data_IF_075738903847
#
_entry.id   IF_075738903847
#
_cell.length_a   1.000
_cell.length_b   1.000
_cell.length_c   1.000
_cell.angle_alpha   90.00
_cell.angle_beta   90.00
_cell.angle_gamma   90.00
#
_symmetry.space_group_name_H-M   'P 1'
#
loop_
_entity.id
_entity.type
_entity.pdbx_description
1 polymer ?
#
# COMPACT_ATOMS: atom_id res chain seq x y z
N UNK A 1 -53.13 3.09 36.90
CA UNK A 1 -51.55 2.09 35.85
C UNK A 1 -51.76 1.12 36.51
N UNK A 2 -51.61 0.15 36.05
CA UNK A 2 -51.83 -1.31 36.69
C UNK A 2 -50.29 -1.82 36.19
N UNK A 3 -50.20 -2.43 37.58
CA UNK A 3 -48.50 -3.15 37.77
C UNK A 3 -48.01 -3.93 36.63
N UNK A 4 -49.40 -4.76 35.69
CA UNK A 4 -49.06 -4.89 34.50
C UNK A 4 -48.57 -4.05 33.42
N UNK A 5 -48.45 -3.22 33.26
CA UNK A 5 -48.23 -1.82 31.85
C UNK A 5 -47.10 -1.39 32.42
N UNK A 6 -47.05 -1.45 34.14
CA UNK A 6 -45.46 -0.81 33.98
C UNK A 6 -44.02 -2.05 34.22
N UNK A 7 -44.69 -3.15 34.89
CA UNK A 7 -43.90 -4.26 34.04
C UNK A 7 -43.59 -4.60 32.37
N UNK A 8 -44.96 -4.10 31.44
CA UNK A 8 -44.41 -4.35 30.55
C UNK A 8 -43.50 -2.95 29.67
N UNK A 9 -43.76 -2.00 30.51
CA UNK A 9 -43.09 -0.32 29.76
C UNK A 9 -41.22 -0.74 29.81
N UNK A 10 -41.24 -1.55 31.65
CA UNK A 10 -39.84 -1.66 32.02
C UNK A 10 -38.88 -2.99 30.87
N UNK A 11 -39.90 -3.72 30.98
CA UNK A 11 -39.44 -5.39 30.15
C UNK A 11 -39.02 -4.44 28.74
N UNK A 12 -39.83 -3.52 28.08
CA UNK A 12 -39.36 -2.99 26.35
C UNK A 12 -38.45 -1.81 26.35
N UNK A 13 -38.42 -1.35 27.98
CA UNK A 13 -37.33 -0.33 27.71
C UNK A 13 -35.88 -1.23 27.88
N UNK A 14 -36.07 -2.57 28.73
CA UNK A 14 -34.67 -3.28 28.93
C UNK A 14 -34.42 -3.73 27.46
N UNK A 15 -35.33 -4.44 26.37
CA UNK A 15 -35.20 -4.46 25.26
C UNK A 15 -34.89 -3.87 24.49
N UNK A 16 -35.02 -2.77 24.17
CA UNK A 16 -34.25 -1.34 23.30
C UNK A 16 -33.06 -1.06 23.66
N UNK A 17 -32.55 -1.23 25.25
CA UNK A 17 -31.38 -1.19 25.77
C UNK A 17 -30.70 -1.94 24.85
N UNK A 18 -30.89 -3.17 25.02
CA UNK A 18 -30.51 -4.10 24.78
C UNK A 18 -29.81 -4.26 23.30
N UNK A 19 -30.84 -3.70 22.47
CA UNK A 19 -30.75 -3.23 21.10
C UNK A 19 -29.95 -2.59 20.42
N UNK A 20 -29.72 -1.63 21.52
CA UNK A 20 -28.23 -0.16 21.24
C UNK A 20 -27.57 -0.69 21.69
N UNK A 21 -27.46 -1.21 22.60
CA UNK A 21 -25.82 -1.96 22.85
C UNK A 21 -25.13 -2.73 21.99
N UNK A 22 -26.18 -4.27 21.50
CA UNK A 22 -25.80 -4.70 20.24
C UNK A 22 -25.32 -3.76 18.86
N UNK A 23 -26.42 -2.85 18.27
CA UNK A 23 -25.87 -2.18 17.14
C UNK A 23 -24.66 -1.18 17.62
N UNK A 24 -24.30 -1.05 18.50
CA UNK A 24 -22.76 -0.36 19.20
C UNK A 24 -21.46 -1.43 18.76
N UNK A 25 -21.67 -2.99 19.32
CA UNK A 25 -21.00 -3.76 19.41
C UNK A 25 -21.07 -4.22 17.38
N UNK A 26 -21.59 -4.67 16.80
CA UNK A 26 -21.67 -4.95 15.67
C UNK A 26 -20.88 -3.66 14.76
N UNK A 27 -21.46 -2.52 14.99
CA UNK A 27 -20.70 -1.65 14.31
C UNK A 27 -18.91 -1.30 14.54
N UNK A 28 -18.65 -1.90 15.82
CA UNK A 28 -17.08 -1.93 16.52
C UNK A 28 -16.48 -3.56 15.89
N UNK A 29 -17.43 -4.54 15.54
CA UNK A 29 -16.92 -5.36 14.44
C UNK A 29 -16.54 -5.27 13.38
N UNK A 30 -17.88 -4.38 12.72
CA UNK A 30 -17.38 -4.77 11.34
C UNK A 30 -16.36 -3.55 11.00
N UNK A 31 -15.83 -2.29 11.40
CA UNK A 31 -15.05 -1.53 11.76
C UNK A 31 -13.42 -2.52 12.04
N UNK A 32 -13.70 -3.18 12.60
CA UNK A 32 -12.04 -4.16 13.57
C UNK A 32 -12.19 -5.02 11.62
N UNK A 33 -13.57 -5.76 11.18
CA UNK A 33 -13.09 -6.40 10.47
C UNK A 33 -12.81 -5.79 9.24
N UNK A 34 -13.20 -4.81 8.83
CA UNK A 34 -12.43 -4.19 7.63
C UNK A 34 -11.04 -3.85 7.76
N UNK A 35 -10.76 -3.42 8.37
CA UNK A 35 -9.37 -3.23 9.05
C UNK A 35 -8.60 -4.33 8.91
N UNK A 36 -8.91 -5.37 8.98
CA UNK A 36 -8.44 -6.84 9.05
C UNK A 36 -8.48 -7.64 7.63
N UNK A 37 -9.53 -7.41 7.31
CA UNK A 37 -9.32 -7.17 5.89
C UNK A 37 -8.75 -6.16 4.50
N UNK A 38 -8.23 -5.46 4.98
CA UNK A 38 -7.42 -4.53 4.44
C UNK A 38 -5.92 -5.16 4.62
N UNK A 39 -5.79 -5.12 5.81
CA UNK A 39 -4.41 -6.08 6.29
C UNK A 39 -4.11 -7.47 5.64
N UNK A 40 -4.78 -8.27 5.44
CA UNK A 40 -4.97 -9.48 4.67
C UNK A 40 -4.87 -9.41 3.02
N UNK A 41 -6.03 -8.71 2.71
CA UNK A 41 -5.99 -8.37 0.93
C UNK A 41 -4.51 -7.88 0.78
N UNK A 42 -3.67 -6.71 1.77
CA UNK A 42 -2.22 -6.18 1.74
C UNK A 42 -1.26 -7.68 1.59
N UNK A 43 -1.49 -8.59 2.28
CA UNK A 43 -0.09 -9.01 2.45
C UNK A 43 -0.14 -10.31 1.31
N UNK A 44 -1.75 -10.55 1.11
CA UNK A 44 -1.84 -11.67 -0.25
C UNK A 44 -2.05 -11.38 -1.80
N UNK A 45 -2.42 -9.88 -1.73
CA UNK A 45 -2.77 -10.04 -3.12
C UNK A 45 -0.89 -8.73 -3.20
N UNK A 46 -0.74 -7.58 -2.70
CA UNK A 46 0.64 -7.20 -2.69
C UNK A 46 2.07 -8.00 -2.35
N UNK A 47 1.69 -8.88 -1.59
CA UNK A 47 2.76 -9.58 -0.94
C UNK A 47 3.12 -10.93 -2.13
N UNK A 48 2.78 -11.39 -3.08
CA UNK A 48 2.80 -12.07 -3.90
C UNK A 48 2.86 -11.18 -5.27
N UNK A 49 2.46 -9.80 -5.68
CA UNK A 49 2.92 -9.21 -6.80
C UNK A 49 3.78 -8.51 -6.59
N UNK A 50 4.53 -8.57 -5.29
CA UNK A 50 6.00 -7.69 -4.82
C UNK A 50 6.87 -8.61 -5.50
N UNK A 51 7.02 -10.31 -4.44
CA UNK A 51 7.74 -11.44 -4.63
C UNK A 51 8.33 -11.49 -6.21
N UNK A 52 6.96 -11.45 -7.26
CA UNK A 52 7.32 -11.66 -8.28
C UNK A 52 7.85 -10.50 -8.98
N UNK A 53 7.26 -9.49 -8.79
CA UNK A 53 7.87 -8.38 -9.92
C UNK A 53 9.49 -8.14 -9.37
N UNK A 54 9.54 -8.09 -7.81
CA UNK A 54 11.27 -8.59 -7.53
C UNK A 54 12.07 -9.63 -7.57
N UNK A 55 11.13 -11.22 -8.30
CA UNK A 55 12.41 -12.06 -8.62
C UNK A 55 12.65 -11.73 -10.42
N UNK A 56 11.60 -11.04 -10.80
CA UNK A 56 11.29 -10.76 -12.43
C UNK A 56 12.85 -9.46 -12.60
N UNK A 57 12.59 -8.87 -11.87
CA UNK A 57 13.86 -7.08 -11.94
C UNK A 57 15.15 -7.55 -11.56
N UNK A 58 15.23 -8.79 -10.40
CA UNK A 58 16.67 -9.15 -10.03
C UNK A 58 17.19 -10.49 -11.16
N UNK A 59 16.40 -11.15 -11.88
CA UNK A 59 16.79 -11.91 -12.78
C UNK A 59 17.16 -11.41 -14.58
N UNK A 60 16.03 -10.26 -14.52
CA UNK A 60 16.77 -9.72 -16.08
C UNK A 60 17.77 -8.41 -15.79
N UNK A 61 17.79 -7.78 -14.72
CA UNK A 61 18.81 -6.52 -15.13
C UNK A 61 19.70 -6.15 -13.54
N UNK A 62 20.15 -7.51 -12.69
CA UNK A 62 20.34 -7.59 -11.68
C UNK A 62 20.34 -6.90 -10.38
N UNK A 63 20.81 -6.08 -9.43
CA UNK A 63 20.53 -5.05 -8.76
C UNK A 63 20.55 -3.22 -8.62
N UNK A 64 21.58 -3.06 -10.13
CA UNK A 64 22.11 -1.92 -10.25
C UNK A 64 21.25 -1.12 -10.76
N UNK A 65 21.49 -0.10 -10.71
CA UNK A 65 20.37 1.35 -11.19
C UNK A 65 20.73 1.05 -12.78
N UNK A 66 19.96 1.27 -13.53
CA UNK A 66 19.65 1.06 -15.27
C UNK A 66 20.36 2.43 -15.93
N UNK A 67 21.15 1.27 -16.69
CA UNK A 67 22.21 2.73 -17.14
C UNK A 67 21.68 2.62 -18.33
N UNK A 68 21.96 4.09 -19.25
CA UNK A 68 21.38 4.48 -20.48
C UNK A 68 21.51 2.95 -21.34
N UNK A 69 22.72 2.16 -21.67
CA UNK A 69 22.43 1.28 -22.36
C UNK A 69 21.76 0.28 -22.17
N UNK A 70 21.24 -0.25 -20.83
CA UNK A 70 20.07 -1.23 -20.58
C UNK A 70 18.87 -0.43 -20.94
N UNK A 71 18.69 0.71 -20.89
CA UNK A 71 17.59 1.49 -20.91
C UNK A 71 17.18 1.22 -22.92
N UNK A 72 17.99 1.24 -23.57
CA UNK A 72 18.49 1.35 -25.17
C UNK A 72 17.91 -0.19 -25.27
N UNK A 73 18.66 -1.25 -24.84
CA UNK A 73 18.67 -2.74 -25.06
C UNK A 73 17.22 -2.75 -24.94
N UNK A 74 16.43 -2.57 -23.63
CA UNK A 74 15.22 -2.47 -22.97
C UNK A 74 13.92 -1.79 -24.05
N UNK A 75 14.18 -0.93 -24.92
CA UNK A 75 13.51 -0.40 -25.62
C UNK A 75 13.92 -1.05 -27.22
N UNK A 76 14.78 -1.65 -27.65
CA UNK A 76 14.97 -2.39 -28.74
C UNK A 76 14.88 -4.28 -28.58
N UNK A 77 14.30 -4.73 -27.51
CA UNK A 77 13.66 -5.83 -27.01
C UNK A 77 12.17 -5.56 -26.65
N UNK A 78 11.18 -5.91 -27.36
CA UNK A 78 9.82 -5.50 -27.08
C UNK A 78 9.51 -6.99 -26.15
N UNK A 79 10.01 -7.85 -25.78
CA UNK A 79 9.59 -8.90 -24.50
C UNK A 79 10.37 -7.95 -23.70
N UNK A 80 11.06 -7.90 -23.60
CA UNK A 80 11.88 -7.17 -22.34
C UNK A 80 11.50 -5.84 -21.94
N UNK A 81 10.76 -5.00 -22.99
CA UNK A 81 10.25 -3.81 -22.64
C UNK A 81 8.41 -3.94 -22.35
N UNK A 82 7.91 -5.08 -22.57
CA UNK A 82 6.72 -5.51 -22.40
C UNK A 82 6.89 -5.69 -20.79
N UNK A 83 8.07 -6.07 -20.40
CA UNK A 83 8.09 -6.54 -18.83
C UNK A 83 8.48 -5.89 -18.04
N UNK A 84 9.06 -5.14 -18.54
CA UNK A 84 9.28 -3.38 -17.66
C UNK A 84 8.02 -2.64 -17.49
N UNK A 85 6.69 -2.51 -18.50
CA UNK A 85 5.88 -1.93 -18.27
C UNK A 85 4.96 -2.51 -17.76
N UNK A 86 4.76 -3.57 -17.77
CA UNK A 86 3.71 -4.41 -16.81
C UNK A 86 4.38 -4.64 -15.75
N UNK A 87 5.49 -4.52 -15.41
CA UNK A 87 6.22 -4.42 -13.98
C UNK A 87 5.61 -3.18 -13.24
N UNK A 88 6.16 -2.14 -14.31
CA UNK A 88 5.41 -0.92 -13.59
C UNK A 88 4.30 -0.53 -13.58
N UNK A 89 3.36 -1.10 -14.60
CA UNK A 89 2.06 -1.01 -14.04
C UNK A 89 1.61 -1.12 -13.29
N UNK A 90 1.62 -2.77 -12.73
CA UNK A 90 1.43 -3.74 -11.64
C UNK A 90 1.84 -2.68 -10.00
N UNK A 91 2.85 -1.88 -10.41
CA UNK A 91 3.62 -1.26 -9.26
C UNK A 91 2.82 0.01 -8.80
N UNK A 92 2.29 0.45 -10.18
CA UNK A 92 0.85 2.09 -10.25
C UNK A 92 0.28 1.67 -9.86
N UNK A 93 -0.64 0.55 -10.14
CA UNK A 93 -1.89 -0.05 -9.80
C UNK A 93 -1.77 -0.37 -8.21
N UNK A 94 -0.97 -0.79 -7.75
CA UNK A 94 -0.79 -0.86 -6.39
C UNK A 94 -0.85 0.30 -5.40
N UNK A 95 0.39 1.20 -5.59
CA UNK A 95 0.42 2.75 -5.54
C UNK A 95 -1.36 3.19 -5.24
N UNK A 96 -1.85 3.24 -6.13
CA UNK A 96 -3.25 3.79 -6.33
C UNK A 96 -4.13 3.18 -5.54
N UNK A 97 -3.99 1.79 -5.21
CA UNK A 97 -4.45 0.82 -4.30
C UNK A 97 -4.47 1.41 -2.85
N UNK A 98 -3.29 1.63 -2.41
CA UNK A 98 -2.82 2.23 -1.51
C UNK A 98 -3.20 3.67 -1.09
N UNK A 99 -3.32 4.87 -2.22
CA UNK A 99 -3.62 5.70 -2.03
C UNK A 99 -5.24 5.90 -1.68
N UNK A 100 -5.73 5.22 -2.19
CA UNK A 100 -7.17 5.10 -2.11
C UNK A 100 -7.64 4.32 -1.37
N UNK A 101 -7.09 3.71 -0.39
CA UNK A 101 -7.33 3.18 1.39
C UNK A 101 -7.76 1.88 1.07
N UNK A 102 -7.68 1.04 -0.26
CA UNK A 102 -8.44 -0.46 -0.88
C UNK A 102 -7.12 -0.93 0.43
N UNK A 103 -5.41 -0.66 0.28
CA UNK A 103 -4.86 -1.53 1.30
C UNK A 103 -4.47 -0.79 2.34
N UNK A 104 -3.71 -1.46 3.12
CA UNK A 104 -2.81 -0.60 4.53
C UNK A 104 -1.09 -0.54 4.31
N UNK A 105 -1.38 1.06 4.06
CA UNK A 105 0.13 1.86 3.37
C UNK A 105 0.99 1.17 4.57
N UNK A 106 0.44 1.52 5.62
CA UNK A 106 1.78 1.35 7.12
C UNK A 106 2.04 0.23 6.86
N UNK A 107 1.10 -0.97 6.95
CA UNK A 107 2.09 -2.19 6.49
C UNK A 107 2.68 -2.58 5.66
N UNK A 108 2.27 -1.92 4.27
CA UNK A 108 3.33 -2.20 3.50
C UNK A 108 4.58 -1.53 3.99
N UNK A 109 4.64 -0.31 4.24
CA UNK A 109 6.24 0.75 4.71
C UNK A 109 6.77 -0.16 5.57
N UNK A 110 6.29 -0.65 6.21
CA UNK A 110 7.12 -1.78 7.45
C UNK A 110 7.41 -3.00 6.68
N UNK A 111 6.87 -3.80 6.06
CA UNK A 111 7.21 -4.88 5.40
C UNK A 111 7.90 -4.52 3.36
N UNK A 112 8.03 -3.67 3.17
CA UNK A 112 8.83 -3.25 1.96
C UNK A 112 9.41 -2.02 1.31
N UNK A 113 8.92 -1.25 2.39
CA UNK A 113 9.48 0.26 2.25
C UNK A 113 11.01 0.26 1.48
N UNK A 114 12.25 -0.33 1.77
CA UNK A 114 13.34 -0.59 1.31
C UNK A 114 12.96 -0.69 -0.09
N UNK A 115 12.66 -1.82 -0.31
CA UNK A 115 12.56 -2.41 -1.70
C UNK A 115 11.89 -1.48 -3.00
N UNK A 116 10.56 -0.93 -2.27
CA UNK A 116 9.77 0.08 -3.27
C UNK A 116 10.78 1.04 -3.31
N UNK A 117 11.03 1.93 -2.59
CA UNK A 117 12.73 2.97 -2.55
C UNK A 117 13.87 2.18 -3.35
N UNK A 118 14.19 1.28 -3.66
CA UNK A 118 15.27 0.96 -4.30
C UNK A 118 14.69 0.54 -5.73
N UNK A 119 13.70 -0.08 -5.89
CA UNK A 119 12.83 -0.05 -7.34
C UNK A 119 12.58 0.71 -7.97
N UNK A 120 12.23 2.27 -7.60
CA UNK A 120 11.97 3.40 -8.06
C UNK A 120 13.46 3.94 -8.15
N UNK A 121 14.57 4.08 -7.25
CA UNK A 121 15.57 4.38 -7.78
C UNK A 121 16.25 4.36 -8.76
N UNK A 122 16.62 2.81 -9.36
CA UNK A 122 16.18 2.01 -10.32
C UNK A 122 15.94 1.98 -11.51
N UNK A 123 14.70 2.40 -11.45
CA UNK A 123 13.74 2.12 -13.01
C UNK A 123 13.87 3.97 -13.26
N UNK A 124 14.14 5.12 -12.30
CA UNK A 124 13.78 6.03 -12.30
C UNK A 124 14.20 6.84 -13.70
N UNK A 125 15.26 6.11 -14.22
CA UNK A 125 15.85 7.13 -15.89
C UNK A 125 14.45 6.64 -16.68
N UNK A 126 14.28 5.41 -17.07
CA UNK A 126 13.10 4.52 -17.85
C UNK A 126 11.79 5.33 -17.49
N UNK A 127 11.73 5.43 -16.44
CA UNK A 127 10.11 5.89 -16.03
C UNK A 127 10.25 7.81 -16.65
N UNK A 128 11.22 8.38 -16.23
CA UNK A 128 11.59 9.88 -16.27
C UNK A 128 11.65 10.10 -17.75
N UNK A 129 11.88 9.16 -18.79
CA UNK A 129 12.15 9.38 -19.84
C UNK A 129 10.73 8.84 -20.54
N UNK A 130 9.71 8.20 -20.18
CA UNK A 130 8.13 7.98 -20.20
C UNK A 130 7.14 9.18 -19.25
N UNK A 131 7.57 9.55 -18.48
CA UNK A 131 7.08 10.80 -17.76
C UNK A 131 6.85 11.52 -18.79
N UNK A 132 8.23 12.31 -19.63
CA UNK A 132 8.49 12.87 -20.69
C UNK A 132 7.91 13.22 -21.98
N UNK A 133 6.75 11.81 -22.03
CA UNK A 133 5.97 11.57 -23.30
C UNK A 133 4.48 11.79 -22.70
N UNK A 134 4.19 11.12 -21.66
CA UNK A 134 2.72 11.22 -20.60
C UNK A 134 3.25 11.48 -19.16
N UNK A 135 3.17 13.05 -18.91
CA UNK A 135 3.67 13.31 -17.38
C UNK A 135 2.60 12.39 -16.47
N UNK A 136 1.58 11.53 -16.55
CA UNK A 136 1.01 11.28 -15.49
C UNK A 136 1.49 9.84 -15.39
N UNK A 137 1.93 9.12 -16.38
CA UNK A 137 2.64 7.72 -16.24
C UNK A 137 3.29 7.94 -15.01
N UNK A 138 3.13 6.19 -13.94
CA UNK A 138 3.83 5.89 -12.90
C UNK A 138 3.75 7.38 -11.78
N UNK A 139 2.54 7.88 -11.85
CA UNK A 139 2.83 9.15 -10.77
C UNK A 139 2.69 8.70 -9.37
N UNK A 140 1.96 7.85 -9.45
CA UNK A 140 1.29 7.19 -7.80
C UNK A 140 2.51 6.40 -6.91
N UNK A 141 2.91 5.28 -8.43
CA UNK A 141 4.24 4.48 -7.47
C UNK A 141 5.36 5.72 -7.46
N UNK A 142 5.60 6.73 -8.16
CA UNK A 142 6.57 7.69 -7.76
C UNK A 142 6.51 8.86 -6.60
N UNK A 143 4.91 8.72 -6.31
CA UNK A 143 4.70 9.57 -4.66
C UNK A 143 4.91 8.43 -3.86
N UNK A 144 4.39 7.35 -3.76
CA UNK A 144 4.69 6.46 -2.92
C UNK A 144 5.97 5.96 -2.69
N UNK A 145 6.75 6.16 -3.63
CA UNK A 145 8.59 5.60 -3.69
C UNK A 145 8.92 6.93 -2.60
N UNK A 146 8.75 8.60 -2.95
CA UNK A 146 9.04 9.21 -1.81
C UNK A 146 8.72 10.06 -0.90
N UNK A 147 7.00 9.28 -0.78
CA UNK A 147 6.59 9.35 0.72
C UNK A 147 7.44 8.63 1.38
N UNK A 148 7.64 7.19 1.12
CA UNK A 148 8.52 5.92 2.08
C UNK A 148 9.99 6.99 2.13
N UNK A 149 10.59 7.04 0.98
CA UNK A 149 11.77 7.65 1.51
C UNK A 149 12.33 9.08 2.40
N UNK A 150 11.13 9.85 2.51
CA UNK A 150 10.49 10.90 3.64
C UNK A 150 10.65 10.08 4.72
N UNK A 151 9.66 9.47 5.27
CA UNK A 151 9.28 8.66 6.21
C UNK A 151 10.34 7.86 6.71
N UNK A 152 11.10 7.87 6.18
CA UNK A 152 12.56 6.48 6.09
C UNK A 152 13.50 7.98 6.82
N UNK A 153 13.83 8.83 6.26
CA UNK A 153 14.42 10.05 6.71
C UNK A 153 14.37 10.59 7.94
N UNK A 154 12.86 10.67 7.91
CA UNK A 154 12.21 11.08 9.22
C UNK A 154 12.62 10.46 10.40
N UNK A 155 12.70 8.92 10.22
CA UNK A 155 12.78 8.03 11.26
C UNK A 155 14.28 8.16 11.62
N UNK A 156 15.27 8.03 11.11
CA UNK A 156 16.44 7.97 10.84
C UNK A 156 16.89 9.24 11.74
N UNK A 157 16.25 10.35 11.54
CA UNK A 157 17.04 11.77 12.23
C UNK A 157 16.50 11.87 13.61
N UNK A 158 15.36 11.14 13.91
CA UNK A 158 14.93 10.42 15.38
C UNK A 158 15.49 9.88 16.27
N UNK A 159 15.88 8.63 15.25
CA UNK A 159 17.20 7.82 16.44
C UNK A 159 18.33 8.70 16.20
N UNK A 160 18.61 9.73 15.45
CA UNK A 160 20.00 10.10 15.50
C UNK A 160 19.80 11.07 17.25
N UNK A 161 19.12 11.53 17.01
CA UNK A 161 18.43 12.80 18.05
C UNK A 161 18.53 12.14 19.57
N UNK A 162 18.22 10.64 19.53
CA UNK A 162 18.05 9.74 20.63
C UNK A 162 19.44 9.51 21.28
N UNK A 163 20.38 9.46 19.97
CA UNK A 163 21.04 8.83 20.95
C UNK A 163 22.56 10.00 21.32
N UNK A 164 22.48 10.94 21.05
CA UNK A 164 23.10 12.37 21.24
C UNK A 164 22.25 13.31 22.23
N UNK A 165 21.45 12.89 23.40
CA UNK A 165 20.73 13.12 24.27
C UNK A 165 20.68 12.23 26.04
#
# INVERSE_FOLDING_TARGET
MTNFEILFLVITSCSAFIVILQLVVVIKIFKADHERRKKQATIEHIGTLWRDARHKLEKAYGLNVLSEEQIVKIRNDAQLEADVRNLLGALEHMATGLHTGVYDKDLLYRMSATFVIQVYHRLKPYISDEMRKNPSVYIEFSNLAKEFEGKKQEQMIKIANIKHS
#
